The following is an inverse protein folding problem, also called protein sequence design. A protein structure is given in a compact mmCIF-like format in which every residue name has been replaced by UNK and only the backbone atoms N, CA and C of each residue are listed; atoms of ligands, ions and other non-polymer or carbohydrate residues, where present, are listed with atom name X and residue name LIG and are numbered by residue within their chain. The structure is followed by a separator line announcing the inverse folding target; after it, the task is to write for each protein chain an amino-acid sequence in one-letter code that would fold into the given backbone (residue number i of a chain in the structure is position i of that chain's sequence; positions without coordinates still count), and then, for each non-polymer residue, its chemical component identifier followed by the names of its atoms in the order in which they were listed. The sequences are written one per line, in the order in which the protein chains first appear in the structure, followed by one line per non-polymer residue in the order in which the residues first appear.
data_IF_139827011237
#
_entry.id   IF_139827011237
#
_cell.length_a   1.000
_cell.length_b   1.000
_cell.length_c   1.000
_cell.angle_alpha   90.00
_cell.angle_beta   90.00
_cell.angle_gamma   90.00
#
_symmetry.space_group_name_H-M   'P 1'
#
loop_
_entity.id
_entity.type
_entity.pdbx_description
1 polymer ?
#
# COMPACT_ATOMS: atom_id res chain seq x y z
N UNK A 1 13.91 11.14 -36.05
CA UNK A 1 14.76 10.03 -35.35
C UNK A 1 14.44 10.35 -33.39
N UNK A 2 15.40 11.38 -33.21
CA UNK A 2 15.16 11.74 -32.20
C UNK A 2 14.17 12.52 -31.16
N UNK A 3 13.23 13.15 -32.12
CA UNK A 3 11.77 13.43 -31.27
C UNK A 3 11.26 12.29 -31.20
N UNK A 4 10.68 11.39 -31.97
CA UNK A 4 10.13 10.20 -32.29
C UNK A 4 10.37 9.41 -30.99
N UNK A 5 11.78 9.18 -30.81
CA UNK A 5 11.71 8.20 -29.63
C UNK A 5 11.67 9.56 -28.35
N UNK A 6 11.56 10.82 -28.24
CA UNK A 6 11.44 11.22 -27.08
C UNK A 6 9.62 10.92 -26.99
N UNK A 7 9.25 11.13 -27.60
CA UNK A 7 7.42 11.23 -27.83
C UNK A 7 6.95 9.83 -27.70
N UNK A 8 7.88 8.37 -28.11
CA UNK A 8 7.41 7.19 -27.54
C UNK A 8 7.73 6.86 -25.81
N UNK A 9 8.99 7.69 -25.57
CA UNK A 9 9.31 7.46 -24.09
C UNK A 9 8.11 8.53 -23.00
N UNK A 10 7.74 9.43 -23.58
CA UNK A 10 6.91 10.41 -22.69
C UNK A 10 5.52 9.74 -22.77
N UNK A 11 5.32 8.75 -24.00
CA UNK A 11 3.89 8.16 -23.67
C UNK A 11 3.95 7.04 -23.01
N UNK A 12 4.93 6.31 -23.01
CA UNK A 12 4.84 4.76 -22.18
C UNK A 12 5.25 5.47 -20.64
N UNK A 13 5.83 6.40 -20.31
CA UNK A 13 5.84 7.05 -18.85
C UNK A 13 4.77 7.58 -18.30
N UNK A 14 4.27 8.24 -19.24
CA UNK A 14 2.43 8.63 -18.91
C UNK A 14 1.92 7.66 -18.78
N UNK A 15 1.59 6.21 -19.69
CA UNK A 15 0.82 4.99 -19.88
C UNK A 15 1.54 4.46 -18.16
N UNK A 16 2.63 4.51 -17.96
CA UNK A 16 3.03 3.83 -16.81
C UNK A 16 2.57 4.18 -15.86
N UNK A 17 2.39 5.55 -15.53
CA UNK A 17 2.17 6.57 -14.22
C UNK A 17 0.67 6.18 -14.00
N UNK A 18 -0.64 6.09 -14.76
CA UNK A 18 -1.84 5.84 -14.89
C UNK A 18 -1.80 4.51 -14.40
N UNK A 19 -1.12 3.47 -15.30
CA UNK A 19 -1.09 1.81 -14.50
C UNK A 19 -1.09 1.92 -12.72
N UNK A 20 -0.23 2.54 -12.84
CA UNK A 20 0.66 2.76 -11.38
C UNK A 20 -0.56 3.33 -10.26
N UNK A 21 -0.87 4.42 -10.86
CA UNK A 21 -2.50 5.10 -10.08
C UNK A 21 -3.79 4.22 -10.14
N UNK A 22 -4.10 3.28 -11.34
CA UNK A 22 -4.85 2.31 -11.02
C UNK A 22 -4.74 1.52 -10.30
N UNK A 23 -3.83 0.96 -9.93
CA UNK A 23 -3.17 -0.10 -8.94
C UNK A 23 -3.52 0.27 -7.28
N UNK A 24 -3.92 1.58 -7.24
CA UNK A 24 -3.69 2.39 -5.62
C UNK A 24 -5.13 1.88 -4.93
N UNK A 25 -5.47 0.81 -4.63
CA UNK A 25 -6.30 0.70 -3.86
C UNK A 25 -6.47 1.38 -2.96
N UNK A 26 -5.94 1.55 -1.42
CA UNK A 26 -6.55 2.85 -0.86
C UNK A 26 -5.26 3.54 -0.03
N UNK A 27 -5.12 4.82 0.07
CA UNK A 27 -4.22 5.88 0.91
C UNK A 27 -4.92 5.80 2.09
N UNK A 28 -3.57 6.17 2.97
CA UNK A 28 -3.71 6.47 4.13
C UNK A 28 -2.75 7.31 4.09
N UNK A 29 -2.93 8.23 5.10
CA UNK A 29 -1.82 9.13 5.40
C UNK A 29 -1.54 9.35 6.94
N UNK A 30 -0.90 9.59 7.62
CA UNK A 30 0.05 9.54 9.08
C UNK A 30 -0.08 11.31 9.54
N UNK A 31 -0.51 12.29 10.00
CA UNK A 31 -0.33 13.09 10.47
C UNK A 31 -0.45 12.99 12.51
N UNK A 32 0.50 13.65 12.92
CA UNK A 32 0.40 13.59 14.60
C UNK A 32 0.43 12.76 14.74
N UNK A 33 1.03 11.11 14.40
CA UNK A 33 0.28 10.12 14.53
C UNK A 33 -1.21 9.62 14.80
N UNK A 34 -1.96 10.22 13.82
CA UNK A 34 -3.12 10.13 14.23
C UNK A 34 -3.04 9.61 12.28
N UNK A 35 -3.80 8.42 12.22
CA UNK A 35 -4.50 8.03 10.47
C UNK A 35 -5.93 8.20 9.98
N UNK A 36 -5.56 8.50 8.52
CA UNK A 36 -6.70 9.34 7.76
C UNK A 36 -6.68 8.59 6.49
N UNK A 37 -7.88 8.11 6.32
CA UNK A 37 -8.21 7.52 4.83
C UNK A 37 -7.81 8.62 4.13
N UNK A 38 -6.99 9.04 3.11
CA UNK A 38 -7.14 9.93 1.53
C UNK A 38 -8.18 9.36 0.43
N UNK A 39 -7.67 7.79 0.10
CA UNK A 39 -8.75 7.39 -0.97
C UNK A 39 -9.05 5.86 -0.58
N UNK A 40 -10.05 5.47 -1.15
CA UNK A 40 -10.42 4.05 -0.91
C UNK A 40 -10.98 3.82 0.06
N UNK A 41 -11.41 2.67 0.23
CA UNK A 41 -11.92 1.62 1.65
C UNK A 41 -10.82 0.61 2.09
N UNK A 42 -9.97 1.12 3.17
CA UNK A 42 -9.05 0.05 3.58
C UNK A 42 -9.98 -0.84 4.43
N UNK A 43 -9.48 -1.96 4.74
CA UNK A 43 -9.92 -3.38 5.40
C UNK A 43 -10.78 -2.97 6.61
N UNK A 44 -11.72 -3.35 7.29
CA UNK A 44 -12.35 -2.98 8.70
C UNK A 44 -11.01 -2.95 9.61
N UNK A 45 -11.01 -2.20 10.78
CA UNK A 45 -10.11 -2.52 11.55
C UNK A 45 -8.72 -2.26 11.30
N UNK A 46 -8.19 -2.06 9.99
CA UNK A 46 -6.67 -1.86 9.68
C UNK A 46 -6.06 -0.48 9.97
N UNK A 47 -7.20 1.04 10.05
CA UNK A 47 -6.99 2.04 10.24
C UNK A 47 -6.38 1.89 11.60
N UNK A 48 -7.30 1.62 12.40
CA UNK A 48 -6.72 1.86 13.86
C UNK A 48 -5.64 1.00 14.32
N UNK A 49 -5.39 -0.48 13.85
CA UNK A 49 -4.59 -0.98 13.75
C UNK A 49 -3.12 -0.20 13.27
N UNK A 50 -3.12 0.50 12.30
CA UNK A 50 -1.78 1.34 12.02
C UNK A 50 -1.59 2.26 12.65
N UNK A 51 -2.80 3.12 13.41
CA UNK A 51 -2.56 4.26 14.28
C UNK A 51 -1.72 3.86 15.36
N UNK A 52 -2.03 2.07 15.90
CA UNK A 52 -1.53 1.90 17.21
C UNK A 52 0.14 1.79 16.86
N UNK A 53 0.74 1.38 15.82
CA UNK A 53 1.48 0.83 15.47
C UNK A 53 2.50 2.03 14.96
N UNK A 54 1.86 3.09 14.57
CA UNK A 54 2.43 4.16 14.37
C UNK A 54 2.64 5.43 15.44
N UNK A 55 1.54 4.68 16.86
CA UNK A 55 1.59 5.28 18.15
C UNK A 55 2.88 4.73 18.74
N UNK A 56 3.05 3.06 19.00
CA UNK A 56 4.30 2.37 19.29
C UNK A 56 5.38 2.24 18.57
N UNK A 57 5.75 3.10 17.45
CA UNK A 57 7.01 3.15 16.87
C UNK A 57 7.29 4.37 16.43
N UNK A 58 6.85 5.46 17.07
CA UNK A 58 6.80 7.07 16.86
C UNK A 58 7.08 7.90 15.93
N UNK A 59 5.95 7.11 14.79
CA UNK A 59 5.67 7.25 13.38
C UNK A 59 4.99 8.16 13.17
N UNK A 60 5.61 9.87 13.53
CA UNK A 60 4.67 10.69 13.31
C UNK A 60 3.99 11.37 12.03
N UNK A 61 4.65 11.10 10.97
CA UNK A 61 4.16 11.23 9.54
C UNK A 61 4.25 10.52 8.12
N UNK A 62 3.78 10.74 7.60
CA UNK A 62 3.65 9.76 6.04
C UNK A 62 2.68 8.84 5.36
N UNK A 63 3.17 7.90 4.36
CA UNK A 63 1.45 7.58 3.90
C UNK A 63 1.56 6.46 3.27
N UNK A 64 1.14 5.67 3.45
CA UNK A 64 0.53 4.57 3.30
C UNK A 64 -0.05 3.53 2.29
N UNK A 65 0.03 2.81 1.09
CA UNK A 65 -0.60 2.77 0.05
C UNK A 65 -0.54 1.76 -0.06
N UNK A 66 -2.34 0.96 -0.17
CA UNK A 66 -2.56 -0.67 -0.61
C UNK A 66 -2.22 -0.12 -2.26
N UNK A 67 -1.51 -1.48 -2.32
CA UNK A 67 -1.49 -1.32 -4.14
C UNK A 67 -1.79 -3.06 -4.72
N UNK A 68 -2.78 -2.96 -5.75
CA UNK A 68 -3.28 -4.43 -5.88
C UNK A 68 -1.86 -4.20 -6.92
N UNK A 69 -1.65 -5.99 -6.60
CA UNK A 69 -0.67 -6.62 -7.77
C UNK A 69 -1.52 -8.52 -7.86
N UNK A 70 -0.72 -9.19 -8.78
CA UNK A 70 -1.61 -10.02 -9.59
C UNK A 70 -1.49 -11.13 -7.99
N UNK A 71 -1.04 -10.74 -6.80
CA UNK A 71 -0.96 -12.13 -5.89
C UNK A 71 -2.01 -11.30 -4.07
N UNK A 72 -2.52 -10.17 -4.68
CA UNK A 72 -3.11 -9.56 -3.36
C UNK A 72 -3.22 -8.17 -3.59
N UNK A 73 -2.77 -7.41 -2.28
CA UNK A 73 -2.93 -6.27 -2.32
C UNK A 73 -1.58 -5.78 -1.60
N UNK A 74 -0.38 -5.30 -1.71
CA UNK A 74 0.60 -5.17 -1.00
C UNK A 74 0.64 -4.05 -0.59
N UNK A 75 1.76 -3.46 0.53
CA UNK A 75 1.58 -1.91 1.30
C UNK A 75 2.81 -1.38 0.77
N UNK A 76 2.97 -0.33 0.31
CA UNK A 76 3.73 0.55 -0.38
C UNK A 76 4.07 1.89 1.20
N UNK A 77 5.11 1.50 1.36
CA UNK A 77 5.24 3.24 2.27
C UNK A 77 6.23 4.56 1.65
N UNK A 78 5.57 5.23 2.29
CA UNK A 78 6.46 6.87 1.43
C UNK A 78 7.46 6.84 2.66
N UNK A 79 8.99 7.75 1.93
CA UNK A 79 9.83 8.15 2.74
C UNK A 79 9.81 8.68 3.87
N UNK A 80 9.34 9.29 4.69
CA UNK A 80 8.76 10.08 5.64
C UNK A 80 8.48 8.54 6.56
N UNK A 81 8.02 7.31 6.64
CA UNK A 81 8.24 6.19 7.47
C UNK A 81 9.21 5.54 7.32
N UNK A 82 10.04 5.62 8.60
CA UNK A 82 11.40 4.60 8.81
C UNK A 82 11.30 3.30 8.31
N UNK A 83 11.98 2.40 7.45
CA UNK A 83 12.40 1.19 6.86
C UNK A 83 12.35 -0.04 7.85
N UNK A 84 12.36 0.52 9.37
CA UNK A 84 12.59 -0.52 10.06
C UNK A 84 10.99 -0.88 10.62
N UNK A 85 10.11 0.36 10.62
CA UNK A 85 8.85 0.23 10.77
C UNK A 85 7.61 -0.64 9.81
N UNK A 86 8.47 -0.28 8.55
CA UNK A 86 7.58 -0.80 7.90
C UNK A 86 7.10 -2.72 8.00
N UNK A 87 8.03 -3.44 8.58
CA UNK A 87 7.52 -5.04 9.14
C UNK A 87 5.83 -4.94 9.76
N UNK A 88 6.05 -3.79 11.02
CA UNK A 88 5.05 -3.65 12.02
C UNK A 88 3.90 -3.43 11.40
N UNK A 89 3.83 -2.11 10.61
CA UNK A 89 2.69 -2.07 9.94
C UNK A 89 2.03 -3.40 8.60
N UNK A 90 2.94 -4.23 8.37
CA UNK A 90 2.74 -5.32 7.76
C UNK A 90 2.02 -6.48 8.65
N UNK A 91 2.84 -6.72 9.94
CA UNK A 91 2.07 -7.77 10.26
C UNK A 91 0.56 -7.18 10.81
N UNK A 92 0.00 -5.99 11.09
CA UNK A 92 -1.43 -5.65 11.27
C UNK A 92 -1.92 -5.70 9.81
N UNK A 93 -1.12 -5.97 8.76
CA UNK A 93 -2.05 -6.51 7.31
C UNK A 93 -3.14 -7.30 7.31
N UNK A 94 -4.39 -7.22 7.24
CA UNK A 94 -5.18 -8.69 7.26
C UNK A 94 -5.91 -8.36 5.65
N UNK A 95 -5.57 -8.90 4.56
CA UNK A 95 -6.49 -8.59 3.79
C UNK A 95 -7.74 -8.88 3.92
N UNK A 96 -8.74 -8.71 3.18
CA UNK A 96 -10.11 -9.20 2.79
C UNK A 96 -10.27 -10.03 2.40
N UNK A 97 -11.35 -11.38 3.38
CA UNK A 97 -11.43 -12.87 2.89
C UNK A 97 -12.05 -12.73 1.45
N UNK A 98 -11.48 -12.71 0.13
CA UNK A 98 -12.25 -12.41 -1.03
C UNK A 98 -11.26 -11.87 -2.19
N UNK A 99 -10.43 -12.58 -2.61
CA UNK A 99 -9.92 -13.02 -3.82
C UNK A 99 -8.34 -13.02 -4.23
N UNK A 100 -7.95 -14.44 -4.18
CA UNK A 100 -6.83 -14.85 -4.57
C UNK A 100 -5.90 -15.46 -3.86
N UNK A 101 -5.84 -16.17 -2.84
CA UNK A 101 -5.30 -16.99 -1.85
C UNK A 101 -5.30 -18.10 -1.59
N UNK A 102 -5.13 -19.36 -2.57
CA UNK A 102 -5.11 -20.68 -2.38
C UNK A 102 -5.17 -21.19 -1.00
N UNK A 103 -6.11 -21.38 0.33
CA UNK A 103 -5.77 -22.11 0.90
C UNK A 103 -5.09 -22.98 1.26
N UNK A 104 -3.98 -22.43 1.60
CA UNK A 104 -3.25 -24.03 2.14
C UNK A 104 -3.98 -24.83 3.27
N UNK A 105 -3.94 -26.18 2.65
CA UNK A 105 -4.48 -27.28 3.20
C UNK A 105 -3.62 -27.56 4.80
N UNK A 106 -4.30 -27.33 5.94
CA UNK A 106 -3.17 -27.42 7.55
C UNK A 106 -3.28 -28.79 7.42
N UNK A 107 -2.52 -30.11 7.40
CA UNK A 107 -2.68 -31.42 7.41
C UNK A 107 -3.33 -31.39 8.38
N UNK A 108 -4.43 -32.24 9.21
CA UNK A 108 -4.30 -32.90 10.21
C UNK A 108 -4.35 -34.14 10.52
N UNK A 109 -3.92 -34.51 11.44
CA UNK A 109 -3.96 -36.44 11.25
C UNK A 109 -2.77 -37.09 10.62
#
# INVERSE_FOLDING_TARGET
MVLTVILLLVTAAVFAAIIIHARVVFVLRIDGGRITTLRGRPPPGFVNACEDVARMRGVAQGRIKGVRTGAGTQLRFSSEIPAHTHQAFRNVWTPPPGGGGGGGARASG
#
